data_IF_043370335403
#
_entry.id   IF_043370335403
#
_cell.length_a   1.000
_cell.length_b   1.000
_cell.length_c   1.000
_cell.angle_alpha   90.00
_cell.angle_beta   90.00
_cell.angle_gamma   90.00
#
_symmetry.space_group_name_H-M   'P 1'
#
loop_
_entity.id
_entity.type
_entity.pdbx_description
1 polymer ?
#
# COMPACT_ATOMS: atom_id res chain seq x y z
N UNK A 1 23.93 -3.46 21.39
CA UNK A 1 24.45 -3.66 19.36
C UNK A 1 23.27 -2.80 19.00
N UNK A 2 22.42 -1.83 18.46
CA UNK A 2 21.28 -1.82 17.94
C UNK A 2 21.72 -1.52 16.42
N UNK A 3 21.59 -2.47 15.59
CA UNK A 3 21.14 -2.37 13.97
C UNK A 3 19.59 -1.60 13.85
N UNK A 4 19.36 -0.83 13.98
CA UNK A 4 17.99 -0.57 13.61
C UNK A 4 18.19 -0.15 11.94
N UNK A 5 18.25 -1.32 10.84
CA UNK A 5 18.26 -1.24 9.50
C UNK A 5 16.74 -1.55 9.86
N UNK A 6 15.95 -0.42 9.93
CA UNK A 6 14.38 -0.04 9.63
C UNK A 6 14.08 -0.74 8.96
N UNK A 7 12.74 -1.95 8.96
CA UNK A 7 12.65 -2.91 8.09
C UNK A 7 11.85 -2.05 6.47
N UNK A 8 11.48 -0.97 7.16
CA UNK A 8 10.63 -0.06 6.22
C UNK A 8 11.26 0.70 5.19
N UNK A 9 13.29 0.74 5.64
CA UNK A 9 13.72 1.12 4.86
C UNK A 9 14.60 0.25 3.55
N UNK A 10 13.85 -0.98 4.00
CA UNK A 10 14.43 -1.91 3.33
C UNK A 10 13.80 -2.52 1.91
N UNK A 11 13.98 -2.46 0.71
CA UNK A 11 12.80 -2.78 -0.48
C UNK A 11 12.31 -3.95 -0.34
N UNK A 12 12.72 -4.89 0.48
CA UNK A 12 11.42 -6.09 0.91
C UNK A 12 10.36 -5.66 1.29
N UNK A 13 10.55 -4.81 2.64
CA UNK A 13 9.88 -4.28 3.62
C UNK A 13 9.07 -3.36 3.30
N UNK A 14 9.47 -2.64 2.37
CA UNK A 14 8.67 -1.55 1.43
C UNK A 14 8.02 -2.57 0.79
N UNK A 15 7.95 -3.29 -0.24
CA UNK A 15 7.02 -4.06 -0.66
C UNK A 15 5.78 -4.78 0.26
N UNK A 16 6.67 -5.34 1.27
CA UNK A 16 5.54 -6.27 2.48
C UNK A 16 4.03 -5.10 2.88
N UNK A 17 4.62 -4.01 2.98
CA UNK A 17 3.85 -2.73 3.50
C UNK A 17 3.11 -2.42 2.47
N UNK A 18 3.58 -2.20 1.06
CA UNK A 18 2.24 -2.26 0.00
C UNK A 18 1.62 -3.11 -0.04
N UNK A 19 1.72 -4.18 0.25
CA UNK A 19 0.92 -5.42 0.10
C UNK A 19 -0.04 -5.65 1.31
N UNK A 20 0.29 -5.17 2.44
CA UNK A 20 -0.82 -5.11 3.35
C UNK A 20 -1.52 -4.24 3.24
N UNK A 21 -1.08 -2.95 2.42
CA UNK A 21 -2.26 -1.86 2.36
C UNK A 21 -3.10 -2.67 1.16
N UNK A 22 -2.61 -3.17 0.71
CA UNK A 22 -3.48 -3.36 -0.27
C UNK A 22 -4.69 -4.80 -0.43
N UNK A 23 -4.24 -5.83 0.91
CA UNK A 23 -5.14 -6.60 1.81
C UNK A 23 -6.46 -5.93 2.27
N UNK A 24 -5.75 -4.55 3.25
CA UNK A 24 -7.00 -3.65 3.75
C UNK A 24 -7.80 -3.05 2.55
N UNK A 25 -7.29 -2.53 1.57
CA UNK A 25 -8.00 -1.86 0.39
C UNK A 25 -9.25 -3.20 -0.17
N UNK A 26 -8.70 -4.36 -0.38
CA UNK A 26 -9.96 -5.55 -0.54
C UNK A 26 -10.61 -6.09 0.24
N UNK A 27 -10.06 -5.91 1.83
CA UNK A 27 -11.53 -6.19 2.63
C UNK A 27 -11.92 -5.36 2.52
N UNK A 28 -11.72 -3.73 2.50
CA UNK A 28 -12.86 -1.87 2.74
C UNK A 28 -13.64 -2.46 1.04
N UNK A 29 -13.15 -2.83 0.28
CA UNK A 29 -14.27 -3.31 -1.10
C UNK A 29 -15.01 -4.32 -0.93
N UNK A 30 -14.68 -5.29 -0.72
CA UNK A 30 -15.44 -6.39 0.00
C UNK A 30 -16.17 -5.94 1.18
N UNK A 31 -16.05 -5.17 2.20
CA UNK A 31 -17.18 -5.02 3.31
C UNK A 31 -17.99 -3.78 2.88
N UNK A 32 -17.56 -3.38 1.86
CA UNK A 32 -18.41 -1.84 1.05
C UNK A 32 -19.21 -2.23 -0.02
N UNK A 33 -19.20 -3.80 -0.50
CA UNK A 33 -19.87 -4.64 -1.32
C UNK A 33 -21.26 -4.91 -0.47
N UNK A 34 -20.79 -6.35 0.17
CA UNK A 34 -21.50 -6.30 1.29
C UNK A 34 -22.62 -5.88 2.00
N UNK A 35 -22.35 -4.20 2.05
CA UNK A 35 -23.09 -3.51 3.02
C UNK A 35 -23.70 -2.59 1.70
N UNK A 36 -23.67 -2.78 0.82
CA UNK A 36 -24.29 -1.93 -0.48
C UNK A 36 -23.44 -0.54 -0.24
N UNK A 37 -22.39 -0.35 0.30
CA UNK A 37 -22.15 0.89 0.87
C UNK A 37 -21.44 1.37 -0.20
N UNK A 38 -21.36 2.21 -1.20
CA UNK A 38 -20.49 3.32 -1.92
C UNK A 38 -18.89 3.87 -1.37
N UNK A 39 -19.46 4.56 -0.39
CA UNK A 39 -18.19 5.37 0.59
C UNK A 39 -17.17 4.28 1.04
N UNK A 40 -17.28 3.20 1.40
CA UNK A 40 -16.49 2.30 1.59
C UNK A 40 -15.66 1.42 0.56
N UNK A 41 -16.49 1.72 -0.68
CA UNK A 41 -16.03 0.93 -2.28
C UNK A 41 -15.12 1.83 -2.28
N UNK A 42 -15.21 3.23 -2.41
CA UNK A 42 -14.55 4.51 -3.00
C UNK A 42 -12.93 4.86 -2.42
N UNK A 43 -13.21 4.56 -0.84
CA UNK A 43 -12.32 4.37 -0.01
C UNK A 43 -11.07 2.94 -0.28
N UNK A 44 -11.61 2.37 -0.44
CA UNK A 44 -10.88 0.74 -0.86
C UNK A 44 -10.29 1.36 -2.09
N UNK A 45 -10.79 1.45 -3.09
CA UNK A 45 -10.34 2.11 -4.40
C UNK A 45 -9.19 3.03 -4.54
N UNK A 46 -9.32 4.04 -3.79
CA UNK A 46 -8.26 4.99 -3.61
C UNK A 46 -6.94 4.73 -2.68
N UNK A 47 -7.43 3.97 -1.70
CA UNK A 47 -5.74 3.18 -1.13
C UNK A 47 -5.54 1.71 -1.77
N UNK A 48 -6.18 0.93 -3.01
CA UNK A 48 -5.49 0.26 -3.84
C UNK A 48 -4.61 0.92 -4.86
N UNK A 49 -5.57 1.92 -5.75
CA UNK A 49 -4.75 2.91 -6.40
C UNK A 49 -3.02 3.50 -5.70
N UNK A 50 -3.70 3.69 -4.65
CA UNK A 50 -2.29 4.41 -3.78
C UNK A 50 -1.26 3.05 -3.35
N UNK A 51 -1.49 2.21 -3.54
CA UNK A 51 -0.56 0.87 -3.36
C UNK A 51 -0.10 0.45 -4.57
N UNK A 52 -0.46 0.42 -5.58
CA UNK A 52 -0.50 0.21 -6.74
C UNK A 52 0.55 1.19 -7.53
N UNK A 53 0.10 2.43 -6.96
CA UNK A 53 1.47 3.71 -7.47
C UNK A 53 2.89 3.69 -6.47
N UNK A 54 2.80 3.05 -5.20
CA UNK A 54 3.69 3.04 -4.45
C UNK A 54 4.65 2.20 -5.14
N UNK A 55 4.99 1.00 -6.28
CA UNK A 55 6.05 0.66 -6.82
C UNK A 55 6.22 2.05 -7.74
N UNK A 56 5.95 2.57 -8.53
CA UNK A 56 6.50 3.56 -9.22
C UNK A 56 6.89 4.53 -8.30
N UNK A 57 6.24 5.15 -7.24
CA UNK A 57 6.51 6.52 -7.30
C UNK A 57 8.27 5.49 -6.15
N UNK A 58 8.87 4.76 -5.34
CA UNK A 58 9.15 4.34 -4.68
C UNK A 58 10.99 4.34 -5.80
N UNK A 59 10.20 3.47 -6.94
CA UNK A 59 11.54 3.13 -8.17
C UNK A 59 11.41 4.49 -9.23
N UNK A 60 10.69 5.15 -9.41
CA UNK A 60 11.28 6.42 -10.29
C UNK A 60 11.32 7.33 -9.82
N UNK A 61 10.64 8.07 -8.62
CA UNK A 61 10.67 8.97 -8.09
C UNK A 61 12.12 9.37 -6.90
N UNK A 62 11.54 8.29 -5.91
CA UNK A 62 12.54 8.02 -4.37
C UNK A 62 13.90 7.71 -4.86
N UNK A 63 14.11 6.38 -5.40
CA UNK A 63 15.06 5.70 -6.27
C UNK A 63 15.93 6.68 -6.95
N UNK A 64 15.75 7.24 -7.71
CA UNK A 64 15.93 7.95 -8.93
C UNK A 64 17.74 8.17 -8.87
N UNK A 65 18.32 8.46 -7.97
CA UNK A 65 19.79 9.08 -7.66
C UNK A 65 20.37 8.00 -6.90
N UNK A 66 20.25 6.72 -7.02
CA UNK A 66 21.37 5.82 -6.47
C UNK A 66 22.27 4.80 -7.86
#
# INVERSE_FOLDING_TARGET
>A
MKMETSFFKTKAGKMTLAFIVTMLAFALIMFGIAQTNNSFIHIGFVLMVAAMVYSPIDVFILNRKK
#
